data_IF_416800354152
#
_entry.id   IF_416800354152
#
_cell.length_a   1.000
_cell.length_b   1.000
_cell.length_c   1.000
_cell.angle_alpha   90.00
_cell.angle_beta   90.00
_cell.angle_gamma   90.00
#
_symmetry.space_group_name_H-M   'P 1'
#
loop_
_entity.id
_entity.type
_entity.pdbx_description
1 polymer ?
#
# COMPACT_ATOMS: atom_id res chain seq x y z
N UNK A 1 -1.18 -8.83 -1.49
CA UNK A 1 -1.12 -9.38 -0.19
C UNK A 1 -0.28 -8.40 0.34
N UNK A 2 0.96 -8.28 0.26
CA UNK A 2 1.57 -7.47 1.59
C UNK A 2 0.93 -5.91 1.63
N UNK A 3 -0.02 -4.99 1.12
CA UNK A 3 -0.61 -4.27 1.41
C UNK A 3 -2.27 -4.42 2.04
N UNK A 4 -2.80 -5.68 1.73
CA UNK A 4 -3.69 -5.96 2.53
C UNK A 4 -3.44 -6.11 3.80
N UNK A 5 -2.34 -6.93 3.78
CA UNK A 5 -1.65 -7.35 5.14
C UNK A 5 -1.61 -6.22 6.70
N UNK A 6 -1.12 -4.96 6.09
CA UNK A 6 -0.57 -4.16 6.72
C UNK A 6 -1.87 -3.08 6.78
N UNK A 7 -2.85 -3.15 5.99
CA UNK A 7 -4.34 -2.57 6.10
C UNK A 7 -5.36 -2.68 7.21
N UNK A 8 -5.10 -3.60 7.48
CA UNK A 8 -5.11 -4.17 9.36
C UNK A 8 -6.97 -4.58 9.35
N UNK A 9 -7.51 -4.61 8.17
CA UNK A 9 -8.55 -5.69 8.12
C UNK A 9 -9.81 -5.03 8.44
N UNK A 10 -9.96 -4.15 9.55
CA UNK A 10 -11.02 -3.69 9.82
C UNK A 10 -12.16 -2.89 9.48
N UNK A 11 -11.33 -2.35 8.66
CA UNK A 11 -11.44 -0.77 7.46
C UNK A 11 -11.14 -1.14 6.30
N UNK A 12 -11.38 -1.56 5.37
CA UNK A 12 -11.40 -1.80 3.94
C UNK A 12 -10.60 -0.50 3.11
N UNK A 13 -11.19 0.48 3.95
CA UNK A 13 -10.63 2.21 3.11
C UNK A 13 -10.12 3.04 3.85
N UNK A 14 -10.09 2.28 5.43
CA UNK A 14 -8.42 3.39 6.26
C UNK A 14 -7.43 3.46 5.80
N UNK A 15 -7.12 4.65 5.68
CA UNK A 15 -5.75 4.95 5.13
C UNK A 15 -4.59 4.29 6.32
N UNK A 16 -3.45 3.63 5.95
CA UNK A 16 -2.36 3.21 6.80
C UNK A 16 -1.42 3.24 6.42
N UNK A 17 -0.39 3.49 7.60
CA UNK A 17 1.41 4.26 6.74
C UNK A 17 1.64 3.17 6.85
N UNK A 18 2.96 2.66 6.06
CA UNK A 18 3.79 1.44 5.82
C UNK A 18 5.34 2.62 5.36
N UNK A 19 6.54 1.75 5.57
CA UNK A 19 7.81 1.96 5.61
C UNK A 19 7.75 1.60 4.46
N UNK A 20 8.14 1.95 2.69
CA UNK A 20 8.47 1.54 1.69
C UNK A 20 10.09 0.31 2.13
N UNK A 21 10.93 0.30 2.66
CA UNK A 21 11.71 -1.00 2.98
C UNK A 21 11.25 -2.19 3.64
N UNK A 22 10.18 -2.25 4.70
CA UNK A 22 9.16 -3.02 4.82
C UNK A 22 8.43 -3.92 4.17
N UNK A 23 7.82 -2.92 3.15
CA UNK A 23 6.43 -3.41 2.30
C UNK A 23 7.75 -4.42 1.00
N UNK A 24 8.54 -3.36 0.66
CA UNK A 24 9.83 -4.14 0.02
C UNK A 24 10.19 -5.94 0.44
N UNK A 25 10.59 -5.83 1.51
CA UNK A 25 10.97 -6.63 2.21
C UNK A 25 9.73 -8.01 2.00
N UNK A 26 8.62 -7.75 2.99
CA UNK A 26 7.48 -7.96 2.92
C UNK A 26 7.01 -8.46 1.20
N UNK A 27 7.12 -7.90 0.04
CA UNK A 27 6.45 -8.26 -0.99
C UNK A 27 7.89 -8.92 -1.84
N UNK A 28 8.86 -9.55 -1.01
CA UNK A 28 10.12 -9.47 -2.01
C UNK A 28 10.81 -9.12 -2.84
N UNK A 29 10.48 -7.65 -2.91
CA UNK A 29 10.71 -6.98 -4.11
C UNK A 29 12.30 -5.95 -3.13
N UNK A 30 13.41 -6.45 -4.49
CA UNK A 30 14.81 -5.70 -4.22
C UNK A 30 15.29 -4.91 -4.59
N UNK A 31 14.35 -4.38 -5.87
CA UNK A 31 14.54 -3.38 -6.87
C UNK A 31 13.82 -1.82 -6.51
N UNK A 32 14.40 -0.77 -6.11
CA UNK A 32 13.35 0.53 -5.99
C UNK A 32 12.98 0.65 -7.27
N UNK A 33 13.36 0.69 -8.35
CA UNK A 33 13.04 0.74 -9.76
C UNK A 33 11.43 -0.32 -9.84
N UNK A 34 11.30 -1.44 -9.69
CA UNK A 34 10.49 -2.51 -9.34
C UNK A 34 9.25 -1.84 -8.12
N UNK A 35 9.76 -1.22 -7.49
CA UNK A 35 8.68 -0.41 -6.13
C UNK A 35 7.87 0.60 -7.18
N UNK A 36 8.19 1.34 -7.43
CA UNK A 36 8.17 2.26 -7.86
C UNK A 36 7.25 2.24 -9.14
N UNK A 37 7.20 1.26 -9.86
CA UNK A 37 6.61 0.52 -11.25
C UNK A 37 5.22 -0.16 -10.75
N UNK A 38 5.40 -0.69 -9.67
CA UNK A 38 4.43 -1.50 -9.10
C UNK A 38 3.84 -1.12 -8.20
N UNK A 39 3.91 0.26 -7.56
CA UNK A 39 2.83 1.37 -6.75
C UNK A 39 2.44 2.23 -7.89
N UNK A 40 2.84 2.45 -8.78
CA UNK A 40 2.31 3.34 -9.97
C UNK A 40 1.15 2.75 -10.73
N UNK A 41 1.89 1.38 -11.31
CA UNK A 41 0.94 0.70 -11.44
C UNK A 41 -0.80 0.50 -10.79
N UNK A 42 -0.35 0.10 -9.50
CA UNK A 42 -1.50 -0.27 -8.35
C UNK A 42 -2.66 1.15 -8.53
N UNK A 43 -1.88 2.42 -8.67
CA UNK A 43 -2.23 3.76 -8.60
C UNK A 43 -2.90 3.96 -9.97
N UNK A 44 -2.86 3.76 -11.02
CA UNK A 44 -3.06 3.77 -12.41
C UNK A 44 -4.07 3.34 -12.17
N UNK A 45 -4.25 1.95 -12.24
CA UNK A 45 -5.11 1.14 -12.49
C UNK A 45 -6.22 1.08 -10.75
N UNK A 46 -6.04 1.87 -10.02
CA UNK A 46 -6.82 2.66 -9.18
C UNK A 46 -7.11 1.54 -8.15
N UNK A 47 -6.35 0.97 -7.98
CA UNK A 47 -6.64 -0.48 -6.49
C UNK A 47 -6.29 0.08 -5.26
N UNK A 48 -5.51 1.52 -5.23
CA UNK A 48 -4.58 2.11 -3.85
C UNK A 48 -4.78 3.65 -4.26
N UNK A 49 -5.12 4.55 -3.25
CA UNK A 49 -4.21 6.21 -2.97
C UNK A 49 -2.89 5.94 -2.48
N UNK A 50 -2.14 6.67 -2.77
CA UNK A 50 -0.93 6.67 -2.37
C UNK A 50 0.04 7.99 -2.29
N UNK A 51 0.18 7.91 -1.37
CA UNK A 51 -0.10 9.79 -0.40
C UNK A 51 1.91 9.49 -0.10
N UNK A 52 3.05 9.58 -0.92
CA UNK A 52 4.28 9.45 -0.09
C UNK A 52 4.93 10.80 0.47
N UNK A 53 5.57 10.11 1.63
CA UNK A 53 6.19 11.27 2.64
C UNK A 53 7.57 10.54 3.04
N UNK A 54 8.48 11.06 2.89
CA UNK A 54 9.40 11.24 3.81
C UNK A 54 9.82 11.40 5.37
N UNK A 55 9.03 11.41 6.15
CA UNK A 55 8.90 12.42 7.20
C UNK A 55 9.03 11.12 8.07
N UNK A 56 10.10 10.82 9.20
CA UNK A 56 10.51 9.56 9.91
C UNK A 56 8.96 9.05 10.93
N UNK A 57 8.17 9.99 11.32
CA UNK A 57 7.01 9.90 11.39
C UNK A 57 5.46 9.51 11.08
N UNK A 58 5.53 9.98 10.27
CA UNK A 58 4.59 10.56 8.92
C UNK A 58 4.61 8.80 8.57
N UNK A 59 5.70 8.44 7.69
CA UNK A 59 5.58 8.27 6.47
C UNK A 59 5.07 7.76 5.32
N UNK A 60 4.84 6.67 4.55
CA UNK A 60 3.85 6.93 3.58
C UNK A 60 2.42 6.16 3.66
N UNK A 61 1.93 7.31 3.62
CA UNK A 61 0.58 6.46 3.70
C UNK A 61 -0.61 6.15 2.61
N UNK A 62 -1.26 5.13 2.39
CA UNK A 62 -1.95 4.42 1.31
C UNK A 62 -3.44 4.31 2.19
N UNK A 63 -4.18 4.17 1.30
CA UNK A 63 -5.77 3.44 1.69
C UNK A 63 -5.95 2.84 0.15
N UNK A 64 -6.42 1.48 0.74
CA UNK A 64 -7.20 0.62 -0.83
C UNK A 64 -8.68 1.44 -0.96
N UNK A 65 -8.42 0.96 -2.55
CA UNK A 65 -9.80 1.86 -3.28
C UNK A 65 -10.78 0.74 -3.24
N UNK A 66 -10.02 -0.80 -3.36
CA UNK A 66 -11.23 -1.48 -3.39
C UNK A 66 -12.31 -1.65 -2.57
N UNK A 67 -13.64 -2.07 -3.18
CA UNK A 67 -14.68 -2.50 -2.45
C UNK A 67 -14.20 -3.76 -1.71
N UNK A 68 -14.39 -4.34 -0.65
CA UNK A 68 -14.32 -6.09 -0.30
C UNK A 68 -15.57 -5.74 -0.34
N UNK A 69 -16.38 -6.50 -1.46
CA UNK A 69 -17.64 -7.28 -1.45
C UNK A 69 -17.27 -7.74 0.05
N UNK A 70 -18.46 -7.75 0.64
CA UNK A 70 -18.85 -8.39 1.87
C UNK A 70 -19.68 -9.88 1.49
N UNK A 71 -18.61 -11.10 1.66
CA UNK A 71 -19.24 -12.34 1.39
C UNK A 71 -20.38 -12.39 2.50
N UNK A 72 -21.79 -11.43 1.33
CA UNK A 72 -22.91 -12.94 1.94
C UNK A 72 -23.02 -14.05 2.54
#
# INVERSE_FOLDING_TARGET
MALFYFSNGEHPRSAFQVSRPKLMRFSRIRSIATYHKNIKDLTDYGYIEYKPSWHPVNGTQIRLMIEIMDKD
#
